data_IF_613262607786
#
_entry.id   IF_613262607786
#
_cell.length_a   1.000
_cell.length_b   1.000
_cell.length_c   1.000
_cell.angle_alpha   90.00
_cell.angle_beta   90.00
_cell.angle_gamma   90.00
#
_symmetry.space_group_name_H-M   'P 1'
#
loop_
_entity.id
_entity.type
_entity.pdbx_description
1 polymer ?
#
# COMPACT_ATOMS: atom_id res chain seq x y z
N UNK A 1 21.17 -23.13 -17.21
CA UNK A 1 20.30 -23.01 -17.80
C UNK A 1 18.94 -22.64 -17.23
N UNK A 2 18.61 -21.56 -16.83
CA UNK A 2 17.68 -20.78 -15.55
C UNK A 2 16.58 -21.25 -16.71
N UNK A 3 15.66 -21.91 -17.09
CA UNK A 3 14.22 -21.79 -17.30
C UNK A 3 13.12 -20.68 -16.68
N UNK A 4 13.09 -19.56 -17.32
CA UNK A 4 11.97 -19.18 -16.94
C UNK A 4 10.80 -19.79 -16.64
N UNK A 5 10.22 -19.71 -15.20
CA UNK A 5 8.85 -20.42 -15.50
C UNK A 5 7.71 -20.22 -16.46
N UNK A 6 7.15 -21.11 -17.40
CA UNK A 6 6.17 -20.42 -17.81
C UNK A 6 5.31 -20.22 -17.28
N UNK A 7 4.95 -19.19 -18.15
CA UNK A 7 4.16 -17.83 -17.92
C UNK A 7 2.62 -18.24 -17.47
N UNK A 8 2.02 -19.76 -17.94
CA UNK A 8 0.83 -20.10 -17.63
C UNK A 8 1.18 -20.61 -15.86
N UNK A 9 2.13 -21.12 -15.41
CA UNK A 9 2.74 -21.77 -14.22
C UNK A 9 2.85 -21.00 -13.06
N UNK A 10 3.32 -19.23 -13.73
CA UNK A 10 3.48 -18.31 -12.67
C UNK A 10 2.02 -17.56 -12.42
N UNK A 11 1.42 -17.24 -13.82
CA UNK A 11 0.17 -16.89 -13.25
C UNK A 11 -0.79 -17.81 -12.34
N UNK A 12 -0.97 -19.42 -12.30
CA UNK A 12 -1.47 -20.05 -11.44
C UNK A 12 -0.97 -19.95 -10.17
N UNK A 13 0.45 -19.92 -10.05
CA UNK A 13 1.45 -19.84 -8.80
C UNK A 13 0.91 -18.19 -7.83
N UNK A 14 0.43 -17.28 -8.48
CA UNK A 14 0.24 -16.38 -8.28
C UNK A 14 -1.21 -16.25 -7.53
N UNK A 15 -1.88 -17.01 -8.05
CA UNK A 15 -3.33 -17.19 -7.50
C UNK A 15 -3.43 -18.33 -6.69
N UNK A 16 -2.41 -19.36 -6.65
CA UNK A 16 -1.90 -19.82 -4.75
C UNK A 16 -1.63 -19.34 -3.61
N UNK A 17 -0.96 -18.34 -4.26
CA UNK A 17 -0.79 -17.20 -2.92
C UNK A 17 -1.78 -17.06 -2.15
N UNK A 18 -3.00 -17.03 -2.65
CA UNK A 18 -3.99 -16.78 -1.81
C UNK A 18 -3.92 -17.98 -0.30
N UNK A 19 -3.53 -18.86 -0.39
CA UNK A 19 -3.10 -19.54 0.80
C UNK A 19 -2.13 -19.28 1.87
N UNK A 20 -1.29 -18.44 1.83
CA UNK A 20 -0.22 -17.77 2.29
C UNK A 20 -1.05 -16.43 3.19
N UNK A 21 -1.26 -16.80 4.12
CA UNK A 21 -1.53 -15.58 5.33
C UNK A 21 -2.83 -15.79 5.69
N UNK A 22 -3.89 -15.55 6.80
CA UNK A 22 -5.10 -14.86 6.83
C UNK A 22 -5.12 -13.80 6.73
N UNK A 23 -3.56 -12.65 6.40
CA UNK A 23 -3.96 -11.40 6.01
C UNK A 23 -4.64 -11.05 5.04
N UNK A 24 -4.65 -11.33 3.73
CA UNK A 24 -5.65 -10.87 2.59
C UNK A 24 -7.05 -10.93 3.52
N UNK A 25 -7.83 -12.09 4.10
CA UNK A 25 -8.88 -11.81 4.36
C UNK A 25 -9.70 -11.07 4.96
N UNK A 26 -8.42 -10.25 6.22
CA UNK A 26 -8.40 -9.25 6.90
C UNK A 26 -8.52 -7.72 6.32
N UNK A 27 -7.89 -7.56 5.31
CA UNK A 27 -7.42 -6.45 5.23
C UNK A 27 -8.65 -5.88 4.10
N UNK A 28 -9.68 -7.42 3.08
CA UNK A 28 -10.78 -6.95 2.70
C UNK A 28 -12.54 -7.00 3.46
N UNK A 29 -12.28 -7.66 4.13
CA UNK A 29 -13.23 -7.59 5.04
C UNK A 29 -12.82 -5.95 5.65
N UNK A 30 -11.84 -5.57 6.42
CA UNK A 30 -11.61 -4.01 6.95
C UNK A 30 -11.94 -2.96 6.20
N UNK A 31 -11.64 -2.73 4.63
CA UNK A 31 -12.56 -2.57 3.62
C UNK A 31 -13.88 -2.38 3.66
N UNK A 32 -14.46 -3.85 3.87
CA UNK A 32 -16.17 -4.10 3.77
C UNK A 32 -16.46 -2.92 4.64
N UNK A 33 -16.05 -3.36 5.80
CA UNK A 33 -16.25 -2.37 7.08
C UNK A 33 -16.62 -0.75 6.50
N UNK A 34 -15.35 -0.22 6.27
CA UNK A 34 -15.15 1.36 6.21
C UNK A 34 -16.65 1.36 5.14
N UNK A 35 -17.43 1.10 4.08
CA UNK A 35 -17.98 0.79 3.41
C UNK A 35 -19.29 0.53 3.75
N UNK A 36 -19.30 0.26 4.62
CA UNK A 36 -20.93 -0.49 5.45
C UNK A 36 -21.39 0.78 6.39
N UNK A 37 -22.68 1.34 5.91
CA UNK A 37 -22.92 2.52 6.69
C UNK A 37 -23.57 1.93 8.54
N UNK A 38 -23.43 0.72 8.16
CA UNK A 38 -24.06 -0.19 9.41
C UNK A 38 -22.76 -1.07 10.37
N UNK A 39 -22.10 -0.71 9.75
CA UNK A 39 -20.57 -1.07 11.03
C UNK A 39 -20.60 -0.28 11.91
N UNK A 40 -20.48 -1.45 12.98
CA UNK A 40 -20.00 -1.02 14.51
C UNK A 40 -18.55 -1.36 14.93
N UNK A 41 -17.99 -0.77 16.70
CA UNK A 41 -16.54 -1.34 16.70
C UNK A 41 -16.76 -2.72 16.54
N UNK A 42 -17.64 -3.58 17.61
CA UNK A 42 -17.64 -4.44 17.44
C UNK A 42 -16.90 -5.59 16.42
N UNK A 43 -17.82 -4.91 15.20
CA UNK A 43 -17.08 -5.50 13.54
C UNK A 43 -15.67 -5.57 13.64
N UNK A 44 -15.18 -4.40 13.85
CA UNK A 44 -13.49 -4.58 14.06
C UNK A 44 -12.65 -5.74 15.08
N UNK A 45 -13.71 -5.52 16.43
CA UNK A 45 -13.38 -6.18 17.49
C UNK A 45 -13.31 -7.61 16.95
N UNK A 46 -14.34 -8.09 16.76
CA UNK A 46 -14.35 -9.49 15.82
C UNK A 46 -13.44 -9.34 14.89
N UNK A 47 -13.66 -8.99 14.02
CA UNK A 47 -12.40 -8.96 13.05
C UNK A 47 -10.77 -9.66 13.56
N UNK A 48 -10.59 -8.83 14.43
CA UNK A 48 -8.99 -8.84 15.18
C UNK A 48 -8.62 -9.82 16.11
N UNK A 49 -9.75 -9.97 17.46
CA UNK A 49 -10.02 -10.76 18.67
C UNK A 49 -9.34 -12.01 18.39
N UNK A 50 -9.47 -12.64 17.10
CA UNK A 50 -9.24 -14.03 17.20
C UNK A 50 -7.25 -14.02 16.59
N UNK A 51 -6.94 -13.49 16.62
CA UNK A 51 -5.36 -12.99 16.29
C UNK A 51 -4.54 -12.23 17.02
N UNK A 52 -3.78 -13.04 18.15
CA UNK A 52 -3.02 -12.32 19.15
C UNK A 52 -1.72 -11.52 18.45
N UNK A 53 -1.45 -11.41 17.36
CA UNK A 53 -0.18 -10.77 16.56
C UNK A 53 -0.99 -9.33 16.30
N UNK A 54 -1.98 -9.87 15.34
CA UNK A 54 -2.45 -8.45 15.21
C UNK A 54 -3.32 -7.11 16.26
N UNK A 55 -3.81 -8.53 17.62
CA UNK A 55 -3.99 -7.65 18.89
C UNK A 55 -3.16 -6.78 19.59
N UNK A 56 -2.09 -7.66 19.65
CA UNK A 56 -0.67 -6.75 19.77
C UNK A 56 -0.37 -5.28 19.24
N UNK A 57 -0.73 -5.80 17.84
CA UNK A 57 0.34 -4.39 17.14
C UNK A 57 -1.34 -3.43 17.15
N UNK A 58 -2.50 -3.92 17.13
CA UNK A 58 -3.49 -2.91 17.21
C UNK A 58 -3.42 -1.97 18.37
N UNK A 59 -3.12 -2.59 19.88
CA UNK A 59 -2.81 -2.24 20.90
C UNK A 59 -1.69 -1.54 20.88
N UNK A 60 -0.80 -1.43 20.50
CA UNK A 60 1.03 -1.05 20.21
C UNK A 60 0.55 0.07 19.64
N UNK A 61 0.19 0.36 18.28
CA UNK A 61 -0.33 0.91 17.44
C UNK A 61 -0.71 2.16 18.29
N UNK A 62 -2.23 1.63 19.10
CA UNK A 62 -3.11 3.01 19.17
C UNK A 62 -2.39 3.73 20.67
N UNK A 63 -1.48 2.72 20.80
CA UNK A 63 -0.41 3.52 22.09
C UNK A 63 0.77 4.42 21.54
N UNK A 64 0.81 4.79 20.03
CA UNK A 64 2.10 5.46 19.27
C UNK A 64 1.42 7.06 19.93
N UNK A 65 2.42 7.87 19.42
CA UNK A 65 2.60 9.26 19.48
C UNK A 65 1.44 9.65 18.42
N UNK A 66 0.97 9.45 17.50
CA UNK A 66 -0.13 9.53 16.48
C UNK A 66 -1.39 9.34 16.70
N UNK A 67 -1.41 8.55 17.70
CA UNK A 67 -3.32 8.25 17.97
C UNK A 67 -3.51 9.09 19.55
N UNK A 68 -2.65 10.07 19.78
CA UNK A 68 -2.44 10.83 20.71
C UNK A 68 -2.27 10.49 22.32
N UNK A 69 -2.06 11.34 23.02
CA UNK A 69 -2.11 11.60 24.70
C UNK A 69 -3.16 11.40 25.48
N UNK A 70 -2.78 10.34 26.45
CA UNK A 70 -3.50 9.56 27.52
C UNK A 70 -3.56 8.40 28.04
N UNK A 71 -3.64 7.72 29.30
CA UNK A 71 -3.54 6.45 29.53
C UNK A 71 -3.27 5.42 28.29
N UNK A 72 -2.21 4.57 28.68
CA UNK A 72 -2.06 3.66 27.57
C UNK A 72 -3.03 2.94 27.85
N UNK A 73 -3.51 1.94 26.75
CA UNK A 73 -4.67 1.31 26.78
C UNK A 73 -3.90 -0.59 26.80
N UNK A 74 -4.14 -1.49 27.09
CA UNK A 74 -4.01 -2.61 27.10
C UNK A 74 -5.02 -3.86 26.77
N UNK A 75 -5.77 -3.38 26.26
CA UNK A 75 -7.05 -4.26 25.84
C UNK A 75 -7.72 -3.96 24.00
N UNK A 76 -7.89 -4.45 22.89
CA UNK A 76 -8.36 -4.05 22.00
C UNK A 76 -9.80 -3.52 22.04
N UNK A 77 -10.67 -3.78 23.08
CA UNK A 77 -11.51 -2.65 23.31
C UNK A 77 -11.40 -1.66 23.50
N UNK A 78 -10.68 -1.57 24.61
CA UNK A 78 -10.03 -0.13 25.09
C UNK A 78 -9.07 0.62 23.50
N UNK A 79 -8.50 0.03 23.37
CA UNK A 79 -7.44 0.71 21.82
C UNK A 79 -8.55 1.15 20.80
N UNK A 80 -9.49 0.45 20.31
CA UNK A 80 -10.75 0.76 19.19
C UNK A 80 -11.38 1.80 19.32
N UNK A 81 -11.86 1.82 21.27
CA UNK A 81 -12.57 2.67 21.22
C UNK A 81 -11.48 4.38 21.60
N UNK A 82 -10.64 4.20 21.84
CA UNK A 82 -9.51 4.99 22.13
C UNK A 82 -9.49 5.83 20.58
N UNK A 83 -8.92 5.34 19.65
CA UNK A 83 -8.68 5.85 18.20
C UNK A 83 -9.65 5.90 17.25
N UNK A 84 -10.99 5.11 17.51
CA UNK A 84 -12.17 5.07 17.40
C UNK A 84 -12.10 4.24 16.01
N UNK A 85 -13.14 3.77 15.31
CA UNK A 85 -13.76 2.64 14.14
C UNK A 85 -12.62 2.65 13.27
N UNK A 86 -12.64 3.88 12.14
CA UNK A 86 -11.49 3.85 10.60
C UNK A 86 -10.62 4.22 11.33
N UNK A 87 -9.89 4.71 12.25
CA UNK A 87 -8.55 4.51 12.47
C UNK A 87 -7.84 3.10 13.20
N UNK A 88 -9.17 2.59 13.71
CA UNK A 88 -8.71 0.97 14.15
C UNK A 88 -8.30 0.43 12.84
N UNK A 89 -9.68 0.45 11.81
CA UNK A 89 -8.84 0.08 10.22
C UNK A 89 -7.81 -0.05 10.09
N UNK A 90 -7.40 1.37 9.99
CA UNK A 90 -6.44 2.34 9.62
C UNK A 90 -5.13 1.22 10.27
N UNK A 91 -4.99 1.11 11.53
CA UNK A 91 -3.63 0.24 12.28
C UNK A 91 -3.84 -1.18 11.80
N UNK A 92 -5.23 -1.76 11.52
CA UNK A 92 -5.64 -2.79 10.96
C UNK A 92 -4.99 -3.46 9.82
N UNK A 93 -4.99 -2.56 8.69
CA UNK A 93 -4.56 -2.31 7.42
C UNK A 93 -3.11 -2.18 7.35
N UNK A 94 -1.90 -1.58 8.26
CA UNK A 94 -1.12 -1.05 8.72
C UNK A 94 -0.32 -2.61 9.52
N UNK A 95 -1.07 -3.28 10.23
CA UNK A 95 -0.48 -4.54 10.76
C UNK A 95 -0.27 -5.91 9.88
N UNK A 96 -1.39 -6.06 9.08
CA UNK A 96 -1.55 -6.65 7.84
C UNK A 96 -0.59 -6.56 7.09
N UNK A 97 -0.38 -5.30 6.40
CA UNK A 97 0.60 -5.04 5.67
C UNK A 97 2.25 -5.29 6.39
N UNK A 98 2.67 -5.01 7.27
CA UNK A 98 3.62 -5.32 7.98
C UNK A 98 4.04 -6.71 7.82
N UNK A 99 2.73 -7.46 8.34
CA UNK A 99 3.07 -9.18 8.05
C UNK A 99 3.50 -9.37 6.79
N UNK A 100 2.54 -8.88 5.66
CA UNK A 100 3.08 -9.36 4.15
C UNK A 100 4.05 -8.70 3.76
N UNK A 101 4.62 -7.62 4.01
CA UNK A 101 6.20 -6.94 4.23
C UNK A 101 7.32 -7.53 4.51
N UNK A 102 6.97 -8.34 5.86
CA UNK A 102 8.36 -8.83 6.83
C UNK A 102 9.05 -9.91 5.96
N UNK A 103 9.65 -9.40 4.86
CA UNK A 103 10.58 -10.45 3.86
C UNK A 103 11.43 -9.33 2.96
N UNK A 104 12.51 -9.34 2.67
CA UNK A 104 13.21 -8.74 1.98
C UNK A 104 12.25 -9.14 0.18
N UNK A 105 12.74 -8.42 -0.32
CA UNK A 105 12.13 -8.17 -1.27
C UNK A 105 13.08 -8.67 -2.68
N UNK A 106 14.47 -9.56 -2.59
CA UNK A 106 15.23 -10.17 -2.81
C UNK A 106 15.30 -10.10 -4.71
N UNK A 107 14.29 -10.21 -4.68
CA UNK A 107 14.37 -10.12 -6.55
C UNK A 107 14.54 -8.45 -7.21
N UNK A 108 14.28 -7.68 -6.17
CA UNK A 108 14.12 -6.45 -6.15
C UNK A 108 15.41 -5.47 -5.38
N UNK A 109 16.26 -6.20 -5.02
CA UNK A 109 17.16 -5.65 -4.39
C UNK A 109 16.49 -4.52 -3.69
N UNK A 110 15.08 -4.64 -2.59
CA UNK A 110 14.72 -3.97 -1.91
C UNK A 110 14.23 -4.52 -0.41
N UNK A 111 15.02 -4.28 0.91
CA UNK A 111 14.86 -4.71 2.16
C UNK A 111 13.40 -4.51 2.70
N UNK A 112 13.03 -5.56 3.98
CA UNK A 112 11.70 -5.43 4.02
C UNK A 112 11.09 -3.97 4.85
N UNK A 113 12.06 -3.15 5.56
CA UNK A 113 11.53 -2.09 5.98
C UNK A 113 11.50 -0.99 4.85
N UNK A 114 12.02 -1.06 3.75
CA UNK A 114 12.12 0.30 2.75
C UNK A 114 11.11 -0.12 2.24
N UNK A 115 10.58 -1.53 2.03
CA UNK A 115 8.97 -1.89 1.44
C UNK A 115 7.83 -1.61 1.92
N UNK A 116 8.29 -1.79 3.22
CA UNK A 116 6.84 -1.23 4.27
C UNK A 116 6.86 0.34 4.19
N UNK A 117 7.75 0.90 4.53
CA UNK A 117 8.40 2.52 4.39
C UNK A 117 7.76 3.12 3.39
N UNK A 118 8.09 2.46 2.11
CA UNK A 118 6.99 3.07 0.73
C UNK A 118 5.95 2.60 0.90
N UNK A 119 5.26 1.62 0.82
CA UNK A 119 3.83 1.43 1.29
C UNK A 119 2.91 2.31 2.28
N UNK A 120 3.78 2.59 3.29
CA UNK A 120 3.10 3.50 4.49
C UNK A 120 3.02 4.90 3.77
N UNK A 121 4.07 5.44 3.48
CA UNK A 121 4.06 6.90 2.96
C UNK A 121 3.38 7.13 1.80
N UNK A 122 3.04 6.22 1.01
CA UNK A 122 2.22 6.59 -0.30
C UNK A 122 0.52 6.22 0.40
N UNK A 123 0.57 5.06 1.32
CA UNK A 123 -0.78 5.57 1.80
C UNK A 123 -0.95 6.68 2.41
N UNK A 124 -0.17 7.42 3.53
CA UNK A 124 -0.37 8.60 3.92
C UNK A 124 -0.58 10.04 2.97
N UNK A 125 -0.03 9.82 1.41
CA UNK A 125 0.15 10.45 0.49
C UNK A 125 -0.54 10.90 -0.30
N UNK A 126 -1.87 9.39 -0.46
CA UNK A 126 -2.89 9.41 -1.00
C UNK A 126 -3.84 9.79 -0.40
N UNK A 127 -3.87 9.74 0.75
CA UNK A 127 -4.86 9.99 1.83
C UNK A 127 -5.48 11.26 2.05
N UNK A 128 -3.67 12.62 2.24
CA UNK A 128 -3.98 13.65 1.89
C UNK A 128 -4.15 14.32 0.79
N UNK A 129 -3.71 13.18 -0.42
CA UNK A 129 -4.52 14.06 -1.97
C UNK A 129 -5.41 13.50 -1.92
N UNK A 130 -6.40 12.52 -1.65
CA UNK A 130 -7.71 12.69 -1.66
C UNK A 130 -8.50 13.63 -0.69
N UNK A 131 -8.08 13.87 0.49
CA UNK A 131 -8.81 15.23 1.02
C UNK A 131 -8.66 16.82 0.72
N UNK A 132 -7.40 16.29 -0.23
CA UNK A 132 -7.72 17.84 -0.83
C UNK A 132 -7.90 18.04 -2.42
N UNK A 133 -7.61 16.67 -3.27
CA UNK A 133 -8.83 16.98 -4.34
C UNK A 133 -10.37 16.92 -4.44
N UNK A 134 -10.91 16.35 -2.99
CA UNK A 134 -12.38 16.56 -2.63
C UNK A 134 -13.10 15.25 -4.00
N UNK A 135 -13.61 14.76 -3.15
CA UNK A 135 -15.04 13.47 -3.82
C UNK A 135 -14.39 11.82 -3.98
N UNK A 136 -13.54 12.06 -3.17
CA UNK A 136 -13.09 10.83 -2.69
C UNK A 136 -12.79 10.55 -1.19
N UNK A 137 -13.20 8.74 -0.93
CA UNK A 137 -13.13 8.51 0.24
C UNK A 137 -11.49 8.76 0.77
N UNK A 138 -11.14 9.05 1.47
CA UNK A 138 -9.37 8.98 1.86
C UNK A 138 -8.84 7.67 2.77
N UNK A 139 -9.68 6.76 2.97
CA UNK A 139 -9.54 6.45 4.03
C UNK A 139 -9.05 4.55 2.41
N UNK A 140 -10.20 4.87 1.38
CA UNK A 140 -9.77 4.18 0.20
C UNK A 140 -8.23 4.52 -0.85
N UNK A 141 -8.16 5.71 -0.71
CA UNK A 141 -7.13 6.13 -1.33
C UNK A 141 -6.03 5.90 -0.76
N UNK A 142 -6.22 5.50 0.48
CA UNK A 142 -4.77 5.35 1.64
C UNK A 142 -4.43 3.76 1.48
N UNK A 143 -5.56 2.86 1.19
CA UNK A 143 -5.56 1.73 1.14
C UNK A 143 -4.74 1.31 -0.34
N UNK A 144 -4.92 1.99 -1.52
CA UNK A 144 -4.61 2.14 -2.27
C UNK A 144 -3.34 2.37 -2.64
N UNK A 145 -2.56 3.58 -1.86
CA UNK A 145 -1.23 3.90 -1.77
C UNK A 145 -0.60 2.73 -1.25
N UNK A 146 -1.10 1.88 0.04
CA UNK A 146 -0.43 1.08 1.05
C UNK A 146 -0.26 -0.24 -0.49
N UNK A 147 -0.95 -0.63 -0.89
CA UNK A 147 -0.90 -2.00 -1.86
C UNK A 147 -0.91 -1.45 -3.40
N UNK A 148 -0.09 -0.41 -3.53
CA UNK A 148 0.52 0.06 -5.21
C UNK A 148 1.63 -1.42 -5.12
N UNK A 149 2.48 -1.32 -4.73
CA UNK A 149 3.10 -2.25 -5.06
C UNK A 149 3.27 -3.67 -4.50
N UNK A 150 1.84 -4.03 -4.25
CA UNK A 150 1.81 -5.56 -3.65
C UNK A 150 2.08 -6.50 -4.68
N UNK A 151 2.13 -6.34 -5.62
CA UNK A 151 2.30 -7.47 -6.64
C UNK A 151 3.72 -7.60 -7.03
N UNK A 152 4.83 -6.76 -6.09
CA UNK A 152 6.37 -7.39 -6.50
C UNK A 152 6.47 -8.26 -5.22
N UNK A 153 5.83 -8.46 -4.10
CA UNK A 153 5.88 -9.35 -3.27
C UNK A 153 5.36 -10.53 -3.84
N UNK A 154 3.94 -10.81 -4.47
CA UNK A 154 3.33 -11.58 -5.06
C UNK A 154 4.56 -12.19 -6.09
N UNK A 155 5.37 -11.57 -7.18
CA UNK A 155 6.71 -12.08 -7.65
C UNK A 155 7.91 -12.68 -7.42
N UNK A 156 7.74 -11.85 -6.54
CA UNK A 156 9.11 -12.01 -5.31
C UNK A 156 9.40 -13.66 -5.06
N UNK A 157 7.89 -13.77 -4.31
CA UNK A 157 7.50 -14.93 -3.28
C UNK A 157 7.56 -16.26 -4.54
N UNK A 158 6.81 -16.06 -5.86
CA UNK A 158 7.00 -17.10 -6.73
C UNK A 158 7.96 -17.21 -6.85
N UNK A 159 8.98 -16.60 -7.80
CA UNK A 159 10.34 -16.48 -8.29
C UNK A 159 11.25 -17.58 -6.82
N UNK A 160 11.11 -16.80 -5.74
CA UNK A 160 11.79 -17.80 -4.68
C UNK A 160 11.22 -19.32 -4.49
N UNK A 161 9.99 -19.33 -4.73
CA UNK A 161 9.36 -20.75 -4.62
C UNK A 161 9.76 -21.94 -5.71
N UNK A 162 10.12 -21.42 -7.00
CA UNK A 162 10.25 -21.36 -8.53
C UNK A 162 11.83 -21.94 -8.25
N UNK A 163 12.73 -21.59 -7.06
CA UNK A 163 14.14 -21.88 -7.12
C UNK A 163 15.30 -20.76 -7.60
N UNK A 164 14.26 -19.90 -8.33
CA UNK A 164 15.20 -18.39 -9.24
C UNK A 164 16.09 -17.71 -8.10
N UNK A 165 16.77 -17.58 -8.61
CA UNK A 165 18.09 -16.14 -7.88
C UNK A 165 18.20 -15.27 -9.41
N UNK A 166 16.84 -14.71 -9.77
CA UNK A 166 16.79 -13.73 -10.71
C UNK A 166 17.05 -12.34 -10.19
N UNK A 167 17.36 -11.15 -10.20
CA UNK A 167 17.36 -9.94 -9.43
C UNK A 167 17.97 -9.08 -10.37
N UNK A 168 16.59 -8.13 -9.92
CA UNK A 168 16.54 -6.65 -11.25
C UNK A 168 18.07 -5.56 -10.70
N UNK A 169 18.34 -5.18 -11.85
CA UNK A 169 20.01 -4.57 -11.61
C UNK A 169 19.61 -3.22 -11.78
N UNK A 170 18.57 -2.93 -12.10
CA UNK A 170 18.21 -1.50 -12.54
C UNK A 170 18.63 -0.85 -13.96
N UNK A 171 19.09 -2.07 -14.95
CA UNK A 171 19.60 -1.20 -15.89
C UNK A 171 18.36 -1.11 -17.01
N UNK A 172 17.54 -2.51 -16.99
CA UNK A 172 16.23 -2.46 -17.54
C UNK A 172 15.00 -2.08 -17.18
N UNK A 173 14.06 -1.09 -17.51
CA UNK A 173 12.88 -0.73 -17.31
C UNK A 173 12.15 -1.85 -16.02
N UNK A 174 12.21 -1.46 -14.96
CA UNK A 174 11.59 -2.53 -14.28
C UNK A 174 9.78 -3.17 -15.00
N UNK A 175 8.79 -2.86 -15.60
CA UNK A 175 8.28 -3.75 -16.38
C UNK A 175 8.72 -4.87 -17.17
N UNK A 176 9.68 -4.28 -17.86
CA UNK A 176 10.33 -5.00 -18.78
C UNK A 176 10.73 -6.55 -18.40
N UNK A 177 11.25 -6.28 -16.90
CA UNK A 177 12.20 -7.25 -16.06
C UNK A 177 11.31 -8.15 -16.06
N UNK A 178 10.43 -7.43 -15.34
CA UNK A 178 9.01 -8.28 -15.37
C UNK A 178 8.36 -8.80 -15.65
N UNK A 179 8.09 -8.75 -17.12
CA UNK A 179 7.22 -9.46 -18.26
C UNK A 179 8.34 -10.54 -18.35
N UNK A 180 9.47 -10.05 -18.58
CA UNK A 180 11.13 -11.43 -19.14
C UNK A 180 11.03 -12.47 -17.60
N UNK A 181 10.93 -12.14 -16.65
CA UNK A 181 11.07 -13.21 -15.50
C UNK A 181 10.07 -13.86 -14.82
N UNK A 182 8.74 -12.60 -14.96
CA UNK A 182 7.41 -13.43 -14.13
C UNK A 182 6.34 -13.17 -15.12
N UNK A 183 6.28 -12.69 -16.55
CA UNK A 183 5.12 -13.14 -17.58
C UNK A 183 4.30 -12.14 -17.65
N UNK A 184 4.69 -11.39 -16.43
CA UNK A 184 3.46 -9.86 -16.10
C UNK A 184 4.11 -8.67 -15.64
N UNK A 185 3.66 -7.68 -15.14
CA UNK A 185 4.26 -6.71 -14.39
C UNK A 185 3.45 -6.74 -13.26
N UNK A 186 4.35 -6.27 -11.84
CA UNK A 186 3.87 -6.05 -11.15
C UNK A 186 2.30 -5.64 -11.15
N UNK A 187 2.12 -4.50 -11.60
CA UNK A 187 0.66 -3.85 -11.67
C UNK A 187 -0.75 -5.62 -11.67
N UNK A 188 -0.46 -5.84 -12.82
CA UNK A 188 -1.16 -7.11 -13.22
C UNK A 188 -0.98 -8.31 -12.07
N UNK A 189 0.16 -8.58 -11.86
CA UNK A 189 -0.01 -9.58 -10.60
C UNK A 189 -0.57 -8.69 -9.53
N UNK A 190 -0.60 -7.79 -8.91
CA UNK A 190 -0.96 -7.21 -7.87
C UNK A 190 -2.74 -6.92 -8.09
N UNK A 191 -3.01 -6.52 -9.02
CA UNK A 191 -4.68 -6.35 -9.31
C UNK A 191 -5.24 -7.71 -9.50
N UNK A 192 -4.43 -9.61 -9.93
CA UNK A 192 -5.03 -10.77 -9.93
C UNK A 192 -4.57 -10.85 -8.46
N UNK A 193 -3.79 -10.65 -7.51
CA UNK A 193 -3.95 -11.00 -6.13
C UNK A 193 -4.98 -10.03 -5.39
N UNK A 194 -5.08 -9.24 -5.12
CA UNK A 194 -6.39 -8.28 -4.94
C UNK A 194 -7.57 -8.69 -5.44
N UNK A 195 -7.91 -9.16 -6.68
CA UNK A 195 -9.03 -9.70 -6.90
C UNK A 195 -9.48 -11.20 -6.41
N UNK A 196 -8.52 -11.96 -6.19
CA UNK A 196 -8.07 -13.25 -5.75
C UNK A 196 -8.80 -13.28 -4.03
N UNK A 197 -8.12 -12.39 -3.10
CA UNK A 197 -8.44 -11.53 -2.34
C UNK A 197 -10.11 -11.16 -2.20
N UNK A 198 -11.15 -11.08 -2.81
CA UNK A 198 -11.83 -10.17 -2.95
C UNK A 198 -12.32 -8.74 -2.87
N UNK A 199 -10.85 -8.24 -3.20
CA UNK A 199 -11.49 -6.76 -3.21
C UNK A 199 -12.31 -5.95 -4.42
N UNK A 200 -12.55 -4.92 -4.03
CA UNK A 200 -13.38 -4.26 -4.91
C UNK A 200 -12.87 -4.48 -6.30
N UNK A 201 -13.58 -4.39 -7.68
CA UNK A 201 -13.31 -3.91 -8.70
C UNK A 201 -12.55 -2.63 -9.20
N UNK A 202 -12.74 -1.31 -8.68
CA UNK A 202 -12.23 -0.35 -8.86
C UNK A 202 -11.09 -0.51 -7.86
N UNK A 203 -10.52 -0.85 -6.96
CA UNK A 203 -9.22 -1.08 -6.63
C UNK A 203 -8.67 -1.91 -7.27
N UNK A 204 -9.25 -3.16 -7.73
CA UNK A 204 -8.36 -3.74 -8.18
C UNK A 204 -7.24 -3.01 -9.85
N UNK A 205 -8.99 -2.72 -10.67
CA UNK A 205 -8.45 -1.70 -11.45
C UNK A 205 -7.27 -0.60 -11.39
N UNK A 206 -7.54 -0.47 -10.41
CA UNK A 206 -6.74 1.24 -9.68
C UNK A 206 -5.39 0.64 -10.25
N UNK A 207 -4.98 -0.57 -9.69
CA UNK A 207 -3.77 -1.03 -9.00
C UNK A 207 -3.08 -1.73 -10.61
N UNK A 208 -4.25 -2.25 -10.84
CA UNK A 208 -3.40 -2.87 -12.53
C UNK A 208 -3.23 -1.45 -13.66
N UNK A 209 -4.23 -0.60 -13.74
CA UNK A 209 -3.73 0.65 -14.58
C UNK A 209 -3.36 1.37 -14.20
N UNK A 210 -2.45 1.48 -12.48
CA UNK A 210 -1.68 2.80 -12.05
C UNK A 210 -0.81 3.13 -13.06
N UNK A 211 -0.07 2.91 -13.66
CA UNK A 211 0.98 3.60 -14.59
C UNK A 211 -0.16 3.92 -16.00
N UNK A 212 -0.81 3.42 -16.64
CA UNK A 212 -1.64 4.01 -17.60
C UNK A 212 -2.93 4.67 -17.33
N UNK A 213 -3.41 4.78 -16.40
CA UNK A 213 -4.91 5.67 -15.74
C UNK A 213 -5.73 5.43 -16.93
N UNK A 214 -5.57 5.96 -18.16
CA UNK A 214 -6.52 6.52 -18.97
C UNK A 214 -7.40 5.03 -19.74
N UNK A 215 -6.64 4.70 -19.43
CA UNK A 215 -6.77 2.84 -19.49
C UNK A 215 -7.69 1.82 -18.59
N UNK A 216 -7.96 2.14 -17.40
CA UNK A 216 -8.94 1.70 -16.27
C UNK A 216 -10.20 1.85 -16.80
N UNK A 217 -11.15 0.66 -16.18
CA UNK A 217 -12.69 0.56 -16.52
C UNK A 217 -13.09 0.70 -15.27
N UNK A 218 -12.74 1.39 -14.29
CA UNK A 218 -13.01 1.55 -12.53
C UNK A 218 -11.80 1.92 -11.89
N UNK A 219 -12.16 2.91 -10.99
CA UNK A 219 -11.19 3.51 -10.36
C UNK A 219 -10.23 4.10 -10.89
N UNK A 220 -10.58 5.41 -11.97
CA UNK A 220 -10.48 5.71 -12.89
C UNK A 220 -9.48 7.30 -11.61
N UNK A 221 -10.03 7.51 -11.01
CA UNK A 221 -9.28 8.55 -9.82
C UNK A 221 -7.74 7.77 -8.63
N UNK A 222 -8.61 6.81 -8.57
CA UNK A 222 -7.48 6.16 -7.69
C UNK A 222 -5.92 6.07 -8.66
N UNK A 223 -6.54 5.36 -9.97
CA UNK A 223 -5.41 5.03 -10.60
C UNK A 223 -4.22 5.97 -10.92
N UNK A 224 -5.05 7.16 -11.30
CA UNK A 224 -4.78 8.90 -11.78
C UNK A 224 -3.60 8.97 -10.50
N UNK A 225 -4.43 9.46 -9.54
CA UNK A 225 -3.69 9.91 -8.21
C UNK A 225 -2.67 9.02 -8.02
N UNK A 226 -2.38 7.75 -8.56
CA UNK A 226 -1.08 6.56 -7.85
C UNK A 226 -0.04 6.97 -9.26
N UNK A 227 -0.62 7.37 -9.82
CA UNK A 227 0.03 7.42 -11.39
C UNK A 227 0.58 8.72 -10.90
N UNK A 228 -0.10 9.58 -10.92
CA UNK A 228 0.83 11.28 -9.98
C UNK A 228 1.92 10.82 -9.28
N UNK A 229 1.41 10.01 -7.87
CA UNK A 229 2.90 9.56 -7.13
C UNK A 229 3.99 9.41 -7.72
N UNK A 230 3.48 8.56 -8.81
CA UNK A 230 4.55 7.80 -9.63
C UNK A 230 5.75 8.65 -10.02
N UNK A 231 5.19 10.02 -10.68
CA UNK A 231 5.76 10.41 -11.46
C UNK A 231 6.15 12.15 -10.61
N UNK A 232 5.70 11.98 -9.60
CA UNK A 232 6.37 12.74 -8.47
C UNK A 232 7.62 12.44 -7.44
N UNK A 233 7.76 10.99 -7.69
CA UNK A 233 8.53 10.29 -7.05
C UNK A 233 9.28 9.28 -7.88
N UNK A 234 10.17 9.75 -8.93
CA UNK A 234 10.66 9.27 -9.94
C UNK A 234 11.78 8.17 -9.28
N UNK A 235 12.60 6.92 -10.48
CA UNK A 235 13.68 6.22 -9.51
C UNK A 235 14.84 6.42 -9.23
N UNK A 236 15.13 7.98 -10.02
CA UNK A 236 16.26 9.09 -9.34
C UNK A 236 16.04 9.90 -8.34
N UNK A 237 15.08 10.34 -7.71
CA UNK A 237 14.53 10.73 -6.48
C UNK A 237 14.04 9.98 -5.55
N UNK A 238 13.65 8.55 -5.42
CA UNK A 238 13.24 7.73 -4.50
C UNK A 238 12.52 8.11 -3.77
N UNK A 239 11.14 7.39 -3.40
CA UNK A 239 10.04 7.38 -2.42
C UNK A 239 10.98 7.57 -1.15
N UNK A 240 11.83 7.13 -1.10
CA UNK A 240 12.81 7.00 0.27
C UNK A 240 13.41 8.37 0.57
N UNK A 241 14.09 9.13 -0.52
CA UNK A 241 14.80 10.28 -0.88
C UNK A 241 13.37 11.06 0.10
N UNK A 242 12.36 11.11 -0.36
CA UNK A 242 11.26 11.92 -0.34
C UNK A 242 11.08 11.25 1.18
N UNK A 243 11.22 10.34 1.49
CA UNK A 243 10.60 10.07 2.83
C UNK A 243 11.95 11.06 4.08
N UNK A 244 13.27 10.62 3.75
CA UNK A 244 14.49 11.32 4.46
C UNK A 244 15.11 12.81 4.42
N UNK A 245 14.92 12.72 2.93
CA UNK A 245 15.34 14.28 3.12
C UNK A 245 14.54 15.01 3.27
N UNK A 246 14.59 15.67 4.34
CA UNK A 246 13.72 17.17 4.69
C UNK A 246 13.53 17.96 4.06
N UNK A 247 14.67 18.21 3.42
CA UNK A 247 15.63 19.48 2.08
C UNK A 247 14.64 19.16 1.11
N UNK A 248 14.33 18.12 0.72
CA UNK A 248 13.52 17.52 -1.19
C UNK A 248 12.42 18.76 -1.02
N UNK A 249 12.42 19.47 -1.78
CA UNK A 249 11.33 20.42 -2.65
C UNK A 249 10.45 20.41 -3.82
N UNK A 250 9.40 20.05 -3.73
CA UNK A 250 8.90 19.64 -5.38
C UNK A 250 8.49 21.27 -5.24
N UNK A 251 9.33 21.46 -6.89
CA UNK A 251 9.75 22.67 -7.63
C UNK A 251 8.69 22.72 -8.69
N UNK A 252 8.42 21.60 -9.32
CA UNK A 252 7.81 21.34 -10.80
C UNK A 252 6.70 20.31 -10.56
N UNK A 253 5.84 20.40 -11.06
CA UNK A 253 4.79 19.23 -10.59
C UNK A 253 5.48 18.82 -12.39
N UNK A 254 4.50 17.32 -12.18
CA UNK A 254 4.72 16.49 -13.92
C UNK A 254 2.93 16.94 -14.70
N UNK A 255 3.44 16.84 -16.05
CA UNK A 255 2.40 17.46 -16.89
C UNK A 255 1.40 16.58 -17.01
N UNK A 256 0.66 15.99 -16.36
CA UNK A 256 -0.42 15.20 -16.02
C UNK A 256 -1.81 15.79 -15.82
N UNK A 257 -2.80 15.43 -16.65
CA UNK A 257 -4.18 15.24 -16.87
C UNK A 257 -4.50 15.42 -15.34
N UNK A 258 -4.13 14.70 -14.57
CA UNK A 258 -4.45 14.73 -13.00
C UNK A 258 -4.22 15.96 -12.48
N UNK A 259 -3.19 16.83 -12.52
CA UNK A 259 -2.96 17.96 -11.81
C UNK A 259 -3.44 18.85 -12.36
N UNK A 260 -3.69 19.29 -13.93
CA UNK A 260 -4.64 19.80 -13.77
C UNK A 260 -5.94 19.95 -13.88
N UNK A 261 -6.65 18.82 -13.72
CA UNK A 261 -8.04 18.70 -13.43
C UNK A 261 -8.15 19.13 -11.86
N UNK A 262 -7.38 18.84 -10.87
CA UNK A 262 -7.24 19.25 -9.82
C UNK A 262 -6.58 20.31 -9.24
N UNK A 263 -6.47 21.46 -10.21
CA UNK A 263 -5.89 22.71 -9.73
C UNK A 263 -4.83 22.64 -9.03
N UNK A 264 -3.66 21.35 -9.08
CA UNK A 264 -2.94 21.11 -8.06
C UNK A 264 -1.75 22.11 -8.10
N UNK A 265 -1.36 22.81 -7.40
CA UNK A 265 0.15 23.66 -7.28
C UNK A 265 1.18 23.23 -6.49
N UNK A 266 2.43 23.47 -7.10
CA UNK A 266 3.92 22.72 -6.61
C UNK A 266 3.49 22.92 -4.68
N UNK A 267 3.45 24.09 -4.42
CA UNK A 267 3.48 24.50 -3.41
C UNK A 267 2.21 23.68 -2.17
N UNK A 268 1.07 23.09 -2.82
CA UNK A 268 0.53 22.82 -2.23
C UNK A 268 0.47 21.13 -1.85
N UNK A 269 1.04 20.90 -2.91
CA UNK A 269 2.18 19.12 -3.39
C UNK A 269 2.80 19.14 -2.27
N UNK A 270 3.80 20.26 -2.00
CA UNK A 270 4.64 20.41 -0.75
C UNK A 270 4.05 19.90 0.74
N UNK A 271 3.05 20.75 0.36
CA UNK A 271 2.71 20.80 1.70
C UNK A 271 2.07 19.38 2.64
N UNK A 272 1.17 18.87 1.08
CA UNK A 272 0.51 16.98 1.33
C UNK A 272 2.09 16.33 1.70
N UNK A 273 3.33 16.90 1.17
CA UNK A 273 4.75 16.04 1.28
C UNK A 273 4.86 16.23 2.66
N UNK A 274 4.58 17.37 3.69
CA UNK A 274 5.36 18.11 4.68
C UNK A 274 4.22 17.10 5.68
N UNK A 275 2.85 17.38 5.57
CA UNK A 275 1.85 16.50 6.21
C UNK A 275 2.25 15.34 6.24
N UNK A 276 2.97 14.52 5.02
CA UNK A 276 2.21 13.04 4.80
C UNK A 276 3.80 12.50 5.78
N UNK A 277 5.02 13.70 5.95
CA UNK A 277 6.14 12.74 6.81
C UNK A 277 5.93 13.05 8.23
N UNK A 278 5.31 13.73 8.57
CA UNK A 278 4.95 14.24 9.99
C UNK A 278 4.27 12.96 10.60
N UNK A 279 3.43 12.60 9.86
CA UNK A 279 2.22 11.15 10.16
C UNK A 279 2.97 10.00 9.63
N UNK A 280 3.87 9.83 8.83
CA UNK A 280 5.10 8.69 8.75
C UNK A 280 5.80 8.64 9.94
N UNK A 281 6.12 9.57 10.50
CA UNK A 281 7.26 9.42 11.20
C UNK A 281 6.83 9.56 12.39
N UNK A 282 5.42 10.32 12.94
CA UNK A 282 4.89 9.58 13.97
C UNK A 282 4.52 8.17 14.38
N UNK A 283 4.08 7.15 13.35
CA UNK A 283 3.78 5.85 13.22
C UNK A 283 4.96 5.02 13.30
N UNK A 284 6.19 5.66 12.91
CA UNK A 284 7.47 4.40 12.66
C UNK A 284 7.85 4.71 13.97
N UNK A 285 8.25 5.92 14.67
CA UNK A 285 8.81 6.24 15.99
C UNK A 285 7.76 5.21 17.66
N UNK A 286 6.79 4.77 17.19
CA UNK A 286 5.84 3.69 18.08
C UNK A 286 5.39 2.52 17.64
N UNK A 287 5.93 1.73 16.90
CA UNK A 287 5.87 0.44 16.36
C UNK A 287 7.04 -0.01 16.36
N UNK A 288 8.49 0.53 16.31
CA UNK A 288 9.79 0.43 16.36
C UNK A 288 10.09 1.28 17.62
#
# INVERSE_FOLDING_TARGET
>A
MNLAPDKEQFAEAISKIDKLSPAPRILSRALGLLRDPDSEIGDIVALINNDPALTADIIRGSNTAYYGIGERVASLDRAVQKIGFRESIRLLNLAVIHLIAARDLGSYGIGADDSWSESLFQGFFMENLARETRGHEPDEAYTAGLLRYIGRLAINQVIHDLGGGTFWDGTTPLEAWEIENAGMPHTTAGARLLRAWKFAEPMCSAIEWQNTPDAAPEGQWLASALHFVAALFPASASVLTAIHDRQYEIVELPDLPFVQRHALSPTRVQEILIETRESFGAIRRGLF
#
